data_IF_368374020870
#
_entry.id   IF_368374020870
#
_cell.length_a   1.000
_cell.length_b   1.000
_cell.length_c   1.000
_cell.angle_alpha   90.00
_cell.angle_beta   90.00
_cell.angle_gamma   90.00
#
_symmetry.space_group_name_H-M   'P 1'
#
loop_
_entity.id
_entity.type
_entity.pdbx_description
1 polymer ?
#
# COMPACT_ATOMS: atom_id res chain seq x y z
N UNK A 1 -41.93 -31.02 -13.18
CA UNK A 1 -41.82 -31.11 -11.62
C UNK A 1 -40.93 -31.78 -10.93
N UNK A 2 -39.60 -31.34 -11.13
CA UNK A 2 -38.52 -31.13 -10.59
C UNK A 2 -37.65 -30.25 -10.35
N UNK A 3 -38.42 -29.16 -9.67
CA UNK A 3 -37.96 -27.97 -9.43
C UNK A 3 -37.82 -27.64 -7.88
N UNK A 4 -38.56 -28.58 -7.30
CA UNK A 4 -38.81 -29.04 -5.24
C UNK A 4 -37.85 -29.64 -4.50
N UNK A 5 -37.02 -30.68 -5.07
CA UNK A 5 -36.05 -31.08 -4.22
C UNK A 5 -34.69 -30.61 -3.91
N UNK A 6 -34.49 -29.30 -4.18
CA UNK A 6 -32.64 -29.15 -4.38
C UNK A 6 -32.64 -27.88 -2.79
N UNK A 7 -33.57 -27.78 -2.07
CA UNK A 7 -33.94 -26.76 -1.20
C UNK A 7 -33.79 -27.49 0.42
N UNK A 8 -33.49 -28.76 0.38
CA UNK A 8 -33.39 -28.86 1.83
C UNK A 8 -31.74 -29.90 2.38
N UNK A 9 -31.12 -29.77 2.17
CA UNK A 9 -29.69 -29.67 2.48
C UNK A 9 -28.15 -29.22 2.03
N UNK A 10 -28.68 -28.22 2.09
CA UNK A 10 -27.61 -26.85 2.89
C UNK A 10 -27.82 -26.56 4.91
N UNK A 11 -26.73 -26.75 5.56
CA UNK A 11 -27.00 -26.72 6.48
C UNK A 11 -26.56 -25.23 6.84
N UNK A 12 -27.18 -25.09 7.78
CA UNK A 12 -26.81 -23.08 8.01
C UNK A 12 -25.53 -22.85 7.97
N UNK A 13 -24.74 -23.67 8.40
CA UNK A 13 -23.25 -23.17 8.28
C UNK A 13 -22.90 -23.13 6.96
N UNK A 14 -22.99 -23.93 6.09
CA UNK A 14 -22.61 -23.93 5.06
C UNK A 14 -23.00 -22.64 4.08
N UNK A 15 -24.23 -22.23 4.37
CA UNK A 15 -24.74 -20.86 3.54
C UNK A 15 -24.08 -19.72 4.28
N UNK A 16 -23.94 -19.67 5.37
CA UNK A 16 -23.32 -18.71 5.87
C UNK A 16 -21.50 -18.49 5.32
N UNK A 17 -20.85 -19.99 5.14
CA UNK A 17 -19.32 -19.80 4.53
C UNK A 17 -19.71 -19.13 2.98
N UNK A 18 -20.21 -19.85 2.29
CA UNK A 18 -20.86 -19.25 0.86
C UNK A 18 -20.98 -17.87 0.95
N UNK A 19 -21.77 -17.01 1.35
CA UNK A 19 -22.17 -16.22 1.81
C UNK A 19 -20.68 -14.71 2.11
N UNK A 20 -20.12 -15.48 3.32
CA UNK A 20 -19.09 -14.59 3.68
C UNK A 20 -18.18 -14.42 2.59
N UNK A 21 -18.04 -15.61 1.79
CA UNK A 21 -16.72 -16.03 0.68
C UNK A 21 -17.22 -14.87 -0.37
N UNK A 22 -18.57 -14.81 -0.95
CA UNK A 22 -19.32 -13.61 -1.87
C UNK A 22 -19.06 -12.14 -1.52
N UNK A 23 -18.30 -12.01 -0.12
CA UNK A 23 -18.47 -10.89 0.42
C UNK A 23 -16.79 -10.59 0.47
N UNK A 24 -16.15 -11.12 -0.02
CA UNK A 24 -14.67 -11.38 0.61
C UNK A 24 -14.14 -10.32 -0.99
N UNK A 25 -13.20 -9.20 -0.58
CA UNK A 25 -12.63 -8.96 -1.93
C UNK A 25 -11.27 -9.62 -1.93
N UNK A 26 -11.13 -9.86 -3.79
CA UNK A 26 -9.71 -10.25 -3.71
C UNK A 26 -8.75 -9.47 -3.60
N UNK A 27 -7.16 -9.82 -3.49
CA UNK A 27 -6.49 -9.08 -3.05
C UNK A 27 -6.13 -8.23 -4.57
N UNK A 28 -6.82 -8.09 -5.72
CA UNK A 28 -6.47 -7.43 -6.97
C UNK A 28 -7.82 -6.37 -6.91
N UNK A 29 -8.80 -6.56 -6.31
CA UNK A 29 -10.05 -5.50 -5.94
C UNK A 29 -9.39 -4.61 -4.76
N UNK A 30 -9.37 -5.32 -3.54
CA UNK A 30 -8.02 -4.26 -2.34
C UNK A 30 -7.23 -3.53 -3.00
N UNK A 31 -6.02 -4.02 -3.88
CA UNK A 31 -5.24 -2.97 -4.71
C UNK A 31 -5.63 -2.20 -5.54
N UNK A 32 -6.37 -2.06 -5.88
CA UNK A 32 -7.05 -0.92 -6.53
C UNK A 32 -7.92 0.03 -6.28
N UNK A 33 -8.44 0.24 -4.99
CA UNK A 33 -9.12 0.35 -3.81
C UNK A 33 -8.16 1.06 -2.95
N UNK A 34 -6.97 0.45 -2.92
CA UNK A 34 -6.00 1.33 -2.20
C UNK A 34 -4.45 2.03 -2.94
N UNK A 35 -4.87 2.10 -4.53
CA UNK A 35 -3.97 2.88 -5.24
C UNK A 35 -4.87 4.24 -5.58
N UNK A 36 -6.64 3.93 -5.75
CA UNK A 36 -7.34 5.24 -5.83
C UNK A 36 -7.09 5.82 -4.49
N UNK A 37 -7.59 5.01 -3.24
CA UNK A 37 -7.22 6.03 -2.11
C UNK A 37 -6.16 6.87 -2.06
N UNK A 38 -5.01 6.52 -2.21
CA UNK A 38 -3.68 6.74 -2.52
C UNK A 38 -3.53 7.63 -3.57
N UNK A 39 -3.89 7.91 -5.13
CA UNK A 39 -3.91 9.08 -5.73
C UNK A 39 -5.35 10.03 -5.39
N UNK A 40 -5.86 9.53 -4.76
CA UNK A 40 -7.12 10.58 -3.69
C UNK A 40 -6.12 11.35 -2.81
N UNK A 41 -5.38 11.16 -2.45
CA UNK A 41 -4.76 11.70 -0.91
C UNK A 41 -5.43 11.62 0.50
N UNK A 42 -6.06 9.92 0.24
CA UNK A 42 -7.05 10.37 1.53
C UNK A 42 -6.79 8.99 2.39
N UNK A 43 -6.17 9.76 3.59
CA UNK A 43 -4.89 8.96 4.17
C UNK A 43 -5.66 7.90 5.34
N UNK A 44 -7.20 8.37 5.50
CA UNK A 44 -8.15 7.88 6.63
C UNK A 44 -8.61 6.45 5.55
N UNK A 45 -8.91 6.88 4.81
CA UNK A 45 -9.82 5.58 3.72
C UNK A 45 -8.44 5.19 3.30
N UNK A 46 -7.10 5.10 2.78
CA UNK A 46 -6.59 4.44 2.86
C UNK A 46 -5.88 3.45 4.17
N UNK A 47 -6.12 4.18 4.97
CA UNK A 47 -5.57 3.09 6.61
C UNK A 47 -6.47 2.05 7.07
N UNK A 48 -8.08 2.84 6.47
CA UNK A 48 -8.97 1.28 6.89
C UNK A 48 -8.47 0.06 6.18
N UNK A 49 -8.17 0.15 5.34
CA UNK A 49 -7.25 -1.30 4.14
C UNK A 49 -6.10 -2.06 4.67
N UNK A 50 -5.95 -1.85 5.93
CA UNK A 50 -5.02 -2.29 6.32
C UNK A 50 -6.01 -2.98 7.59
N UNK A 51 -4.88 -3.95 8.55
CA UNK A 51 -5.67 -4.52 9.67
C UNK A 51 -4.90 -4.13 10.86
N UNK A 52 -5.19 -4.09 11.47
CA UNK A 52 -4.79 -3.26 13.11
C UNK A 52 -3.46 -3.33 13.12
N UNK A 53 -2.73 -4.26 13.30
CA UNK A 53 -1.87 -4.89 13.38
C UNK A 53 -0.73 -5.09 12.21
N UNK A 54 -1.55 -4.95 10.97
CA UNK A 54 -0.61 -4.89 9.55
C UNK A 54 0.79 -3.94 9.46
N UNK A 55 2.00 -4.98 8.85
CA UNK A 55 3.22 -4.56 8.35
C UNK A 55 3.57 -3.69 7.70
N UNK A 56 4.36 -3.22 7.34
CA UNK A 56 4.42 -2.29 6.18
C UNK A 56 6.32 -2.26 6.00
N UNK A 57 6.41 -2.84 4.76
CA UNK A 57 8.40 -2.17 4.93
C UNK A 57 8.20 -1.94 3.40
N UNK A 58 8.72 -0.78 3.47
CA UNK A 58 9.82 -0.11 2.74
C UNK A 58 11.10 -0.54 2.40
N UNK A 59 12.14 -1.84 1.81
CA UNK A 59 13.24 -1.91 1.62
C UNK A 59 13.92 -1.18 1.73
N UNK A 60 13.75 0.24 0.55
CA UNK A 60 14.75 1.34 0.57
C UNK A 60 14.92 1.93 1.82
N UNK A 61 13.89 1.96 2.63
CA UNK A 61 14.13 3.11 4.12
C UNK A 61 14.38 2.34 5.29
N UNK A 62 14.25 0.78 5.52
CA UNK A 62 14.62 0.23 5.99
C UNK A 62 14.22 -0.12 7.35
N UNK A 63 13.66 0.71 8.44
CA UNK A 63 12.50 -0.07 9.44
C UNK A 63 11.52 -0.01 9.13
N UNK A 64 10.03 -1.36 9.15
CA UNK A 64 8.97 -1.11 9.19
C UNK A 64 8.24 -0.85 9.80
N UNK A 65 6.92 -0.20 9.39
CA UNK A 65 6.19 0.39 10.23
C UNK A 65 5.07 -0.56 10.34
N UNK A 66 4.89 -0.94 11.97
CA UNK A 66 4.11 -1.51 12.50
C UNK A 66 2.65 -0.80 12.76
N UNK A 67 1.32 -1.46 12.58
CA UNK A 67 0.03 -1.20 12.98
C UNK A 67 -0.58 -0.10 12.29
N UNK A 68 -1.91 -0.23 12.30
CA UNK A 68 -2.62 0.89 11.20
C UNK A 68 -2.58 2.19 11.47
N UNK A 69 -2.21 2.90 12.76
CA UNK A 69 -2.30 4.37 13.37
C UNK A 69 -0.94 4.66 12.71
N UNK A 70 -0.14 3.65 12.89
CA UNK A 70 1.58 4.13 12.17
C UNK A 70 1.84 4.60 10.84
N UNK A 71 0.83 3.92 10.34
CA UNK A 71 0.53 3.75 8.39
C UNK A 71 -0.21 4.85 8.50
N UNK A 72 -0.83 4.87 9.56
CA UNK A 72 -1.85 6.56 8.79
C UNK A 72 -1.11 7.74 9.20
N UNK A 73 -0.57 7.73 9.88
CA UNK A 73 0.54 8.84 10.54
C UNK A 73 1.59 9.10 9.35
N UNK A 74 2.13 7.98 8.85
CA UNK A 74 3.32 7.90 7.81
C UNK A 74 2.40 8.28 6.40
N UNK A 75 1.32 8.11 5.83
CA UNK A 75 0.29 8.79 4.83
C UNK A 75 0.20 9.55 5.06
N UNK A 76 -0.65 10.56 6.38
CA UNK A 76 -0.68 11.97 7.03
C UNK A 76 0.90 12.74 6.28
N UNK A 77 1.89 12.43 6.49
CA UNK A 77 3.36 13.03 6.24
C UNK A 77 3.83 13.08 5.12
N UNK A 78 3.63 12.01 4.46
CA UNK A 78 4.05 11.78 2.97
C UNK A 78 2.97 12.47 1.99
N UNK A 79 1.77 12.94 1.70
CA UNK A 79 0.55 13.26 1.32
C UNK A 79 0.91 15.09 1.17
N UNK A 80 1.58 15.26 2.88
CA UNK A 80 2.07 16.73 2.82
C UNK A 80 3.36 17.40 2.12
N UNK A 81 3.90 16.11 2.46
CA UNK A 81 5.57 16.58 2.14
C UNK A 81 5.24 16.30 -0.12
N UNK A 82 4.72 15.21 -0.38
CA UNK A 82 4.58 15.26 -1.83
C UNK A 82 2.68 15.69 -2.33
N UNK A 83 1.81 16.42 -2.52
CA UNK A 83 0.61 16.73 -2.27
C UNK A 83 -0.11 16.60 -3.68
N UNK A 84 0.96 16.54 -4.52
CA UNK A 84 0.61 16.16 -6.05
C UNK A 84 0.97 15.34 -6.94
N UNK A 85 1.14 13.93 -5.23
CA UNK A 85 1.95 12.68 -5.83
C UNK A 85 0.67 11.95 -6.33
N UNK A 86 1.50 11.14 -7.89
CA UNK A 86 0.09 10.45 -8.13
C UNK A 86 0.90 8.84 -8.63
N UNK A 87 0.37 8.04 -8.77
CA UNK A 87 0.64 6.56 -8.97
C UNK A 87 0.18 5.63 -9.99
N UNK A 88 0.15 5.26 -10.94
CA UNK A 88 -0.13 4.44 -11.82
C UNK A 88 0.14 2.55 -11.81
N UNK A 89 -0.97 2.17 -11.91
CA UNK A 89 -0.89 0.67 -12.24
C UNK A 89 0.17 0.30 -13.70
N UNK A 90 1.16 0.14 -13.46
CA UNK A 90 1.81 -0.81 -14.94
C UNK A 90 1.13 -2.14 -14.78
N UNK A 91 1.09 -2.99 -13.96
CA UNK A 91 1.22 -4.38 -13.69
C UNK A 91 0.42 -4.78 -12.96
N UNK A 92 -0.68 -5.03 -12.25
CA UNK A 92 -1.02 -5.83 -11.05
C UNK A 92 -1.45 -7.26 -11.09
N UNK A 93 -0.99 -8.24 -10.94
CA UNK A 93 -0.85 -9.57 -10.68
C UNK A 93 -1.44 -10.24 -9.10
N UNK A 94 -2.18 -11.36 -8.96
CA UNK A 94 -2.65 -11.89 -7.91
C UNK A 94 -2.25 -13.31 -8.01
N UNK A 95 -2.18 -13.89 -6.82
CA UNK A 95 -1.82 -15.43 -6.65
C UNK A 95 -2.11 -15.72 -4.92
N UNK A 96 -3.51 -16.65 -4.97
CA UNK A 96 -3.91 -16.51 -3.69
C UNK A 96 -4.24 -15.46 -2.73
N UNK A 97 -3.81 -15.27 -1.92
CA UNK A 97 -3.97 -13.81 -0.90
C UNK A 97 -2.78 -13.11 -1.32
N UNK A 98 -1.88 -12.82 -1.90
CA UNK A 98 -0.82 -12.05 -2.63
C UNK A 98 -1.36 -11.44 -3.65
N UNK A 99 -0.88 -10.07 -3.67
CA UNK A 99 -1.09 -8.95 -4.81
C UNK A 99 0.47 -8.53 -5.12
N UNK A 100 0.74 -8.69 -6.17
CA UNK A 100 1.80 -7.86 -6.73
C UNK A 100 1.98 -6.84 -7.26
N UNK A 101 2.19 -5.52 -7.12
CA UNK A 101 1.67 -4.63 -7.90
C UNK A 101 3.07 -3.89 -8.72
N UNK A 102 3.34 -3.61 -9.85
CA UNK A 102 4.65 -2.78 -10.44
C UNK A 102 3.46 -1.69 -10.92
N UNK A 103 4.28 -0.46 -10.49
CA UNK A 103 3.87 0.96 -10.62
C UNK A 103 4.77 1.55 -10.67
N UNK A 104 4.45 2.83 -11.76
CA UNK A 104 5.05 4.26 -11.69
C UNK A 104 4.49 5.23 -10.80
N UNK A 105 4.84 6.49 -10.54
CA UNK A 105 4.74 7.19 -10.00
C UNK A 105 5.57 8.75 -9.85
N UNK A 106 5.09 10.01 -9.54
CA UNK A 106 5.44 10.84 -9.90
C UNK A 106 5.22 12.18 -8.37
N UNK A 107 5.73 12.82 -8.15
CA UNK A 107 5.61 13.72 -6.84
C UNK A 107 6.28 14.74 -7.06
N UNK A 108 6.00 16.18 -6.45
CA UNK A 108 6.78 17.41 -5.96
C UNK A 108 7.26 17.29 -4.54
N UNK A 109 8.64 17.31 -4.08
CA UNK A 109 8.83 18.19 -2.75
C UNK A 109 8.40 19.77 -2.08
N UNK A 110 7.16 19.66 -2.01
CA UNK A 110 7.02 20.91 -1.26
C UNK A 110 6.86 20.53 0.09
N UNK A 111 6.50 20.33 1.11
CA UNK A 111 6.70 19.74 2.26
C UNK A 111 7.73 19.28 2.93
N UNK A 112 8.01 19.21 4.52
CA UNK A 112 8.75 18.56 5.45
C UNK A 112 8.87 16.88 5.50
N UNK A 113 10.00 16.35 4.33
CA UNK A 113 9.87 15.01 4.65
C UNK A 113 11.37 14.24 5.22
N UNK A 114 10.86 13.37 6.51
CA UNK A 114 12.31 12.53 7.21
C UNK A 114 13.17 13.75 7.91
N UNK A 115 12.89 15.08 8.06
CA UNK A 115 13.44 15.37 8.64
C UNK A 115 14.03 16.74 7.48
N UNK A 116 14.31 16.85 6.36
CA UNK A 116 14.64 17.49 4.97
C UNK A 116 13.57 18.40 4.77
N UNK A 117 14.15 19.42 4.66
CA UNK A 117 14.00 20.68 3.61
C UNK A 117 12.66 20.37 2.46
N UNK A 118 11.85 21.13 2.16
CA UNK A 118 11.63 20.45 0.61
C UNK A 118 12.16 22.00 -0.20
N UNK A 119 12.67 21.09 -1.38
CA UNK A 119 13.43 21.65 -2.58
C UNK A 119 12.93 21.99 -3.73
N UNK A 120 11.18 22.14 -3.46
CA UNK A 120 10.74 22.23 -5.02
C UNK A 120 10.62 21.20 -5.99
N UNK A 121 11.88 20.71 -5.84
CA UNK A 121 12.01 19.25 -7.33
C UNK A 121 11.22 18.07 -7.34
N UNK A 122 10.79 17.67 -8.24
CA UNK A 122 10.29 16.70 -8.20
C UNK A 122 10.55 15.16 -8.80
N UNK A 123 10.26 14.06 -9.10
CA UNK A 123 10.73 12.83 -9.23
C UNK A 123 9.35 12.26 -10.30
N UNK A 124 9.82 11.44 -10.98
CA UNK A 124 9.47 10.17 -11.50
C UNK A 124 10.03 8.63 -10.97
N UNK A 125 9.76 7.48 -10.56
CA UNK A 125 10.22 6.78 -10.07
C UNK A 125 9.20 5.70 -10.76
N UNK A 126 10.03 4.06 -10.92
CA UNK A 126 9.41 2.98 -10.81
C UNK A 126 9.32 2.12 -9.33
N UNK A 127 8.81 1.14 -9.27
CA UNK A 127 8.80 -0.22 -7.97
C UNK A 127 7.70 -0.82 -8.17
N UNK A 128 7.77 -1.89 -7.32
CA UNK A 128 6.76 -2.89 -7.31
C UNK A 128 6.54 -2.93 -5.61
N UNK A 129 5.43 -3.97 -5.61
CA UNK A 129 4.88 -3.72 -3.72
C UNK A 129 4.15 -5.21 -4.01
N UNK A 130 4.48 -5.94 -2.97
CA UNK A 130 4.12 -7.45 -2.42
C UNK A 130 2.90 -7.22 -1.16
N UNK A 131 1.64 -7.69 -1.78
CA UNK A 131 0.99 -7.46 -0.75
C UNK A 131 0.30 -8.79 -0.40
N UNK A 132 0.09 -8.98 1.21
CA UNK A 132 -0.56 -10.36 1.94
C UNK A 132 -2.13 -9.13 2.33
N UNK A 133 -2.92 -10.17 1.59
CA UNK A 133 -4.36 -9.52 1.98
C UNK A 133 -5.05 -11.17 2.11
N UNK A 134 -5.53 -10.31 3.76
CA UNK A 134 -6.91 -11.49 4.45
C UNK A 134 -7.74 -11.09 4.70
N UNK A 135 -8.89 -11.17 4.54
CA UNK A 135 -10.27 -10.89 4.94
C UNK A 135 -10.48 -9.49 4.81
N UNK A 136 -10.18 -9.47 3.29
CA UNK A 136 -10.20 -8.19 2.20
C UNK A 136 -9.45 -6.80 2.96
N UNK A 137 -8.44 -6.80 3.53
CA UNK A 137 -7.46 -6.37 4.23
C UNK A 137 -5.85 -6.31 3.84
N UNK A 138 -5.38 -5.43 3.61
CA UNK A 138 -3.18 -5.71 3.77
C UNK A 138 -3.19 -6.11 5.44
N UNK A 139 -2.53 -7.11 5.83
CA UNK A 139 -1.80 -7.61 6.53
C UNK A 139 -0.49 -7.32 6.40
N UNK A 140 -0.03 -7.54 5.32
CA UNK A 140 1.37 -7.48 4.85
C UNK A 140 1.48 -6.93 3.76
N UNK A 141 2.54 -5.42 3.75
CA UNK A 141 3.03 -5.09 2.46
C UNK A 141 4.81 -4.71 2.28
N UNK A 142 5.13 -4.81 1.12
CA UNK A 142 6.75 -4.92 1.35
C UNK A 142 6.64 -4.13 -0.52
N UNK A 143 7.39 -2.94 0.22
CA UNK A 143 7.93 -1.93 -1.35
C UNK A 143 9.29 -2.34 -1.79
N UNK A 144 9.46 -2.19 -2.89
CA UNK A 144 10.53 -1.61 -3.57
C UNK A 144 10.72 -0.47 -4.62
N UNK A 145 11.63 0.13 -4.44
CA UNK A 145 12.03 0.95 -5.33
C UNK A 145 13.43 1.62 -5.24
N UNK A 146 13.75 2.41 -6.59
CA UNK A 146 15.00 2.85 -5.91
C UNK A 146 15.48 4.13 -5.50
N UNK A 147 15.57 4.20 -3.75
CA UNK A 147 16.36 5.65 -3.52
C UNK A 147 17.05 6.37 -3.53
N UNK A 148 18.15 5.97 -4.83
CA UNK A 148 19.34 6.65 -5.29
C UNK A 148 18.28 7.63 -5.96
N UNK A 149 18.02 6.91 -6.68
CA UNK A 149 17.08 7.60 -8.28
C UNK A 149 16.46 9.11 -6.96
N UNK A 150 15.55 8.14 -6.35
CA UNK A 150 14.71 9.35 -5.76
C UNK A 150 15.06 10.16 -4.86
N UNK A 151 16.07 9.79 -4.14
CA UNK A 151 16.50 10.98 -3.40
C UNK A 151 17.49 12.14 -3.94
N UNK A 152 17.99 11.85 -5.02
CA UNK A 152 18.97 12.48 -6.49
C UNK A 152 18.27 13.59 -7.05
N UNK A 153 16.76 13.03 -7.18
CA UNK A 153 15.62 13.33 -7.91
C UNK A 153 15.33 14.65 -7.21
N UNK A 154 14.70 14.20 -6.15
CA UNK A 154 14.15 15.73 -5.10
C UNK A 154 15.62 16.23 -4.18
N UNK A 155 16.54 16.26 -4.28
CA UNK A 155 17.75 17.01 -3.94
C UNK A 155 17.98 16.33 -2.64
N UNK A 156 17.59 15.49 -1.89
CA UNK A 156 18.21 14.72 -0.80
C UNK A 156 19.68 14.34 -0.72
N UNK A 157 20.51 15.00 0.01
CA UNK A 157 21.82 14.21 -0.08
C UNK A 157 21.35 12.72 0.46
N UNK A 158 22.25 11.56 0.02
CA UNK A 158 22.89 10.16 0.37
C UNK A 158 23.94 10.32 1.00
N UNK A 159 23.64 10.71 2.22
CA UNK A 159 25.31 10.32 3.28
C UNK A 159 25.06 8.84 2.94
N UNK A 160 26.34 8.45 3.44
CA UNK A 160 26.79 6.86 3.85
C UNK A 160 27.07 7.05 4.92
N UNK A 161 26.33 6.53 6.34
CA UNK A 161 26.89 6.02 7.55
C UNK A 161 28.34 5.59 8.04
N UNK A 162 29.10 6.32 7.16
CA UNK A 162 30.68 5.92 7.56
C UNK A 162 31.33 7.10 8.32
N UNK A 163 30.97 8.13 8.54
CA UNK A 163 31.41 9.48 9.06
C UNK A 163 30.97 9.72 10.94
N UNK A 164 30.68 8.38 11.37
CA UNK A 164 30.17 9.17 13.00
C UNK A 164 30.93 7.92 13.83
N UNK A 165 32.11 7.08 13.32
CA UNK A 165 33.06 6.76 14.65
C UNK A 165 34.29 7.36 14.59
N UNK A 166 34.77 8.00 15.47
CA UNK A 166 36.03 8.57 15.68
C UNK A 166 35.46 9.02 17.21
#
# INVERSE_FOLDING_TARGET
MVKVLMRKFLSSECSIVVEHQFLMKTPKQVLTEWVAAYNARDPYILATLYHEDATNIQVALGEPLHGREVMLESFISFFQAFPDNCTHIENLFEDGEWAILEWSGTGTFIGEFAGFTPTGKSFSLRGCGFFHVVDSKIQFQRGYFDKLTWFTQIGIPITSESDGAA
#
